data_IF_154130991637
#
_entry.id   IF_154130991637
#
_cell.length_a   1.000
_cell.length_b   1.000
_cell.length_c   1.000
_cell.angle_alpha   90.00
_cell.angle_beta   90.00
_cell.angle_gamma   90.00
#
_symmetry.space_group_name_H-M   'P 1'
#
loop_
_entity.id
_entity.type
_entity.pdbx_description
1 polymer ?
#
# COMPACT_ATOMS: atom_id res chain seq x y z
N UNK A 1 8.10 -20.23 6.95
CA UNK A 1 8.16 -18.76 7.80
C UNK A 1 7.66 -16.96 7.45
N UNK A 2 8.85 -16.83 6.24
CA UNK A 2 8.92 -15.58 5.67
C UNK A 2 6.94 -15.27 5.27
N UNK A 3 5.91 -16.03 3.94
CA UNK A 3 5.04 -15.66 3.77
C UNK A 3 3.89 -15.46 4.54
N UNK A 4 4.08 -15.68 5.83
CA UNK A 4 3.00 -16.21 7.16
C UNK A 4 2.98 -14.37 7.72
N UNK A 5 3.83 -14.04 7.67
CA UNK A 5 4.63 -12.88 8.20
C UNK A 5 3.39 -11.41 7.40
N UNK A 6 3.97 -11.33 5.97
CA UNK A 6 3.56 -10.30 5.26
C UNK A 6 2.17 -10.47 4.92
N UNK A 7 1.03 -11.52 5.64
CA UNK A 7 -0.16 -11.74 5.63
C UNK A 7 -0.38 -10.52 7.05
N UNK A 8 0.13 -10.29 7.76
CA UNK A 8 -0.24 -9.39 8.97
C UNK A 8 -0.17 -7.52 8.67
N UNK A 9 -0.97 -6.69 8.88
CA UNK A 9 -1.21 -5.63 8.51
C UNK A 9 -0.28 -5.18 8.70
N UNK A 10 0.36 -5.22 10.20
CA UNK A 10 1.41 -4.49 10.95
C UNK A 10 2.76 -4.72 10.13
N UNK A 11 2.38 -5.45 9.29
CA UNK A 11 3.79 -5.74 8.82
C UNK A 11 4.88 -4.51 7.75
N UNK A 12 3.37 -4.01 6.87
CA UNK A 12 3.33 -3.09 6.22
C UNK A 12 4.26 -1.88 6.78
N UNK A 13 3.56 -1.16 8.08
CA UNK A 13 4.30 -0.35 8.77
C UNK A 13 6.14 -0.89 8.81
N UNK A 14 6.53 -2.13 9.35
CA UNK A 14 7.38 -2.19 9.70
C UNK A 14 8.21 -1.97 8.39
N UNK A 15 7.80 -2.09 7.14
CA UNK A 15 8.35 -2.17 5.89
C UNK A 15 8.41 -0.46 5.65
N UNK A 16 7.64 0.30 5.48
CA UNK A 16 7.21 1.47 5.01
C UNK A 16 7.62 2.86 6.02
N UNK A 17 7.88 2.65 6.84
CA UNK A 17 7.57 3.83 8.03
C UNK A 17 9.32 4.20 8.54
N UNK A 18 10.37 2.76 8.60
CA UNK A 18 11.34 3.22 8.88
C UNK A 18 12.13 3.65 7.71
N UNK A 19 13.07 5.02 8.05
CA UNK A 19 13.93 5.48 7.04
C UNK A 19 14.62 4.27 6.16
N UNK A 20 15.34 3.16 7.10
CA UNK A 20 16.16 1.92 6.42
C UNK A 20 15.55 0.73 6.93
N UNK A 21 14.98 -0.72 6.07
CA UNK A 21 15.17 -1.93 6.10
C UNK A 21 16.01 -2.54 5.75
N UNK A 22 16.23 -3.40 6.12
CA UNK A 22 17.40 -4.69 5.54
C UNK A 22 16.94 -5.74 6.16
N UNK A 23 16.70 -6.42 4.95
CA UNK A 23 16.56 -7.62 5.18
C UNK A 23 17.69 -9.46 5.15
N UNK A 24 17.96 -9.83 6.16
CA UNK A 24 18.97 -10.24 6.89
C UNK A 24 18.88 -11.94 6.61
N UNK A 25 19.76 -12.69 5.90
CA UNK A 25 19.40 -14.04 6.21
C UNK A 25 19.66 -14.85 7.87
N UNK A 26 18.67 -15.54 8.23
CA UNK A 26 18.37 -15.86 9.29
C UNK A 26 19.85 -16.69 9.75
N UNK A 27 20.16 -17.61 8.68
CA UNK A 27 21.05 -18.46 9.13
C UNK A 27 23.00 -18.40 9.15
N UNK A 28 22.96 -16.93 9.08
CA UNK A 28 24.20 -16.38 9.00
C UNK A 28 24.80 -15.97 10.63
N UNK A 29 25.84 -16.81 10.70
CA UNK A 29 26.38 -16.52 12.32
C UNK A 29 27.54 -15.17 12.08
N UNK A 30 27.97 -14.79 11.04
CA UNK A 30 28.74 -13.95 10.51
C UNK A 30 28.16 -13.17 9.35
N UNK A 31 28.04 -11.48 9.70
CA UNK A 31 27.31 -10.44 8.65
C UNK A 31 28.45 -9.96 8.00
N UNK A 32 28.44 -9.80 6.81
CA UNK A 32 29.37 -8.88 6.08
C UNK A 32 28.02 -7.42 5.18
N UNK A 33 28.89 -6.58 4.76
CA UNK A 33 27.31 -5.60 4.64
C UNK A 33 27.09 -6.38 3.20
N UNK A 34 27.52 -7.11 2.42
CA UNK A 34 27.21 -7.62 1.13
C UNK A 34 25.91 -8.77 1.30
N UNK A 35 25.75 -9.15 2.57
CA UNK A 35 24.62 -10.28 2.61
C UNK A 35 23.71 -9.99 3.09
N UNK A 36 23.59 -8.57 3.49
CA UNK A 36 22.02 -7.56 3.53
C UNK A 36 21.79 -6.98 2.40
N UNK A 37 19.69 -6.88 2.02
CA UNK A 37 19.71 -6.70 1.10
C UNK A 37 18.74 -5.60 1.78
N UNK A 38 18.38 -4.31 1.12
CA UNK A 38 17.75 -3.02 1.68
C UNK A 38 16.28 -3.26 0.97
N UNK A 39 15.35 -2.79 1.62
CA UNK A 39 14.06 -2.57 0.61
C UNK A 39 14.21 -1.95 -0.94
N UNK A 40 15.53 -0.70 -0.97
CA UNK A 40 15.44 -0.22 -2.12
C UNK A 40 16.41 -1.10 -2.93
N UNK A 41 16.53 -2.01 -2.82
CA UNK A 41 17.56 -3.16 -3.15
C UNK A 41 16.50 -4.11 -4.09
N UNK A 42 15.46 -4.49 -3.32
CA UNK A 42 14.16 -5.05 -3.50
C UNK A 42 13.14 -4.60 -4.47
N UNK A 43 13.22 -3.16 -4.31
CA UNK A 43 12.66 -2.57 -4.83
C UNK A 43 13.30 -2.50 -6.55
N UNK A 44 14.47 -2.33 -6.45
CA UNK A 44 15.14 -2.52 -7.80
C UNK A 44 15.40 -3.32 -8.68
N UNK A 45 15.26 -4.60 -7.84
CA UNK A 45 15.57 -6.15 -8.32
C UNK A 45 13.95 -6.44 -9.15
N UNK A 46 12.41 -5.83 -8.41
CA UNK A 46 11.46 -6.50 -8.78
C UNK A 46 10.98 -5.30 -10.32
N UNK A 47 11.86 -4.13 -10.18
CA UNK A 47 11.94 -2.92 -11.30
C UNK A 47 12.16 -4.00 -12.09
N UNK A 48 13.72 -4.06 -12.43
CA UNK A 48 14.38 -5.16 -13.58
C UNK A 48 13.70 -6.11 -13.70
N UNK A 49 13.48 -7.10 -12.95
CA UNK A 49 12.87 -8.44 -13.11
C UNK A 49 11.47 -8.01 -14.14
N UNK A 50 10.91 -7.14 -13.81
CA UNK A 50 9.45 -6.72 -14.96
C UNK A 50 9.74 -5.77 -16.01
N UNK A 51 10.39 -5.57 -16.21
CA UNK A 51 11.01 -4.79 -16.92
C UNK A 51 11.66 -5.97 -18.50
N UNK A 52 12.50 -6.70 -18.08
CA UNK A 52 13.05 -8.29 -18.12
C UNK A 52 11.94 -8.94 -18.92
N UNK A 53 10.66 -8.82 -18.02
CA UNK A 53 9.38 -9.65 -18.17
C UNK A 53 9.28 -9.42 -19.39
N UNK A 54 8.36 -8.12 -19.71
CA UNK A 54 8.23 -7.39 -20.65
C UNK A 54 8.85 -7.71 -22.21
N UNK A 55 10.07 -6.96 -21.84
CA UNK A 55 11.02 -7.49 -22.89
C UNK A 55 11.06 -8.63 -23.67
N UNK A 56 10.62 -10.10 -22.82
CA UNK A 56 10.49 -11.63 -23.16
C UNK A 56 9.26 -11.63 -23.70
N UNK A 57 8.29 -10.45 -23.41
CA UNK A 57 6.68 -11.35 -23.80
C UNK A 57 7.10 -10.49 -24.95
N UNK A 58 7.66 -10.02 -25.71
CA UNK A 58 7.47 -9.52 -27.30
C UNK A 58 8.63 -10.27 -27.80
N UNK A 59 8.66 -11.27 -27.32
CA UNK A 59 9.25 -12.29 -27.82
C UNK A 59 8.21 -13.72 -27.76
N UNK A 60 7.21 -14.09 -28.86
CA UNK A 60 6.52 -15.21 -29.37
C UNK A 60 7.31 -16.44 -28.26
N UNK A 61 6.74 -17.18 -27.25
CA UNK A 61 6.76 -18.63 -26.49
C UNK A 61 5.47 -18.77 -26.21
N UNK A 62 4.76 -19.72 -26.29
CA UNK A 62 4.04 -20.51 -25.51
C UNK A 62 4.73 -21.08 -24.24
N UNK A 63 5.27 -20.83 -23.67
CA UNK A 63 6.21 -21.43 -22.36
C UNK A 63 5.28 -21.44 -21.14
N UNK A 64 4.76 -21.96 -20.64
CA UNK A 64 4.44 -22.38 -19.13
C UNK A 64 5.67 -22.17 -18.32
N UNK A 65 6.17 -20.64 -18.37
CA UNK A 65 6.95 -19.91 -17.47
C UNK A 65 6.57 -19.85 -16.17
N UNK A 66 6.81 -20.64 -14.64
CA UNK A 66 6.86 -20.11 -13.50
C UNK A 66 5.56 -18.53 -13.19
N UNK A 67 4.87 -19.40 -12.84
CA UNK A 67 3.40 -18.47 -12.10
C UNK A 67 3.95 -17.26 -11.17
N UNK A 68 5.31 -17.80 -10.41
CA UNK A 68 5.38 -17.21 -9.00
C UNK A 68 6.37 -15.52 -9.81
N UNK A 69 6.93 -15.75 -10.54
CA UNK A 69 6.86 -14.26 -11.82
C UNK A 69 6.46 -13.74 -12.52
N UNK A 70 5.31 -14.31 -13.17
CA UNK A 70 4.25 -13.88 -13.57
C UNK A 70 3.26 -12.77 -12.13
N UNK A 71 2.93 -13.96 -11.02
CA UNK A 71 2.05 -13.19 -9.79
C UNK A 71 3.71 -12.04 -9.37
N UNK A 72 4.82 -12.16 -9.07
CA UNK A 72 5.30 -10.62 -9.26
C UNK A 72 5.20 -10.12 -10.03
N UNK A 73 5.35 -9.93 -11.16
CA UNK A 73 5.38 -8.84 -12.49
C UNK A 73 4.22 -8.17 -12.59
N UNK A 74 2.84 -9.43 -12.65
CA UNK A 74 1.90 -8.79 -13.19
C UNK A 74 0.55 -8.58 -11.71
N UNK A 75 0.96 -8.80 -10.73
CA UNK A 75 0.36 -8.11 -9.47
C UNK A 75 0.57 -6.93 -8.92
N UNK A 76 -0.04 -6.19 -8.15
CA UNK A 76 0.67 -5.10 -7.05
C UNK A 76 0.99 -6.14 -6.03
N UNK A 77 2.63 -6.42 -6.09
CA UNK A 77 3.45 -6.89 -5.48
C UNK A 77 3.27 -6.17 -3.99
N UNK A 78 3.65 -7.24 -2.71
CA UNK A 78 3.90 -6.22 -1.57
C UNK A 78 4.91 -5.53 -1.71
N UNK A 79 6.43 -5.37 -2.66
CA UNK A 79 7.31 -4.81 -2.79
C UNK A 79 6.75 -3.08 -3.77
N UNK A 80 5.61 -3.05 -4.69
CA UNK A 80 5.05 -2.24 -5.02
C UNK A 80 4.38 -1.69 -4.05
N UNK A 81 3.65 -2.16 -3.64
CA UNK A 81 3.00 -1.42 -2.29
C UNK A 81 3.66 -1.05 -1.41
N UNK A 82 4.52 -1.54 -0.34
CA UNK A 82 6.03 -0.36 -0.19
C UNK A 82 6.28 0.20 -0.61
N UNK A 83 6.52 0.25 -1.88
CA UNK A 83 7.53 1.41 -2.68
C UNK A 83 6.35 2.76 -2.85
N UNK A 84 5.23 2.08 -2.89
CA UNK A 84 4.23 3.29 -3.09
C UNK A 84 4.03 4.12 -1.56
N UNK A 85 3.77 3.36 -0.55
CA UNK A 85 3.80 3.78 0.86
C UNK A 85 4.91 4.57 0.88
N UNK A 86 6.82 4.29 0.90
CA UNK A 86 7.61 4.72 1.28
C UNK A 86 7.95 6.26 0.45
N UNK A 87 7.15 6.21 -0.72
CA UNK A 87 7.06 7.49 -1.66
C UNK A 87 6.21 8.83 -1.03
N UNK A 88 4.82 8.35 -0.24
CA UNK A 88 4.49 8.64 0.61
C UNK A 88 5.11 9.48 2.10
N UNK A 89 5.91 8.70 2.65
CA UNK A 89 6.76 9.03 3.87
C UNK A 89 7.46 9.93 4.03
N UNK A 90 8.46 9.29 2.82
CA UNK A 90 9.71 9.63 2.86
C UNK A 90 10.32 10.65 1.89
N UNK A 91 9.24 11.42 0.53
CA UNK A 91 9.80 11.86 -0.52
C UNK A 91 9.32 13.36 0.44
N UNK A 92 10.26 14.26 1.15
CA UNK A 92 10.58 15.29 1.11
C UNK A 92 10.42 16.65 0.07
N UNK A 93 8.90 16.34 -0.66
CA UNK A 93 8.42 17.52 -1.63
C UNK A 93 7.34 18.59 -1.16
N UNK A 94 7.78 19.96 -1.58
CA UNK A 94 6.94 20.71 -1.23
C UNK A 94 5.45 20.28 -1.02
N UNK A 95 4.70 19.18 -1.54
CA UNK A 95 3.93 18.65 -1.41
C UNK A 95 4.36 16.96 -1.00
N UNK A 96 3.10 16.64 0.20
CA UNK A 96 3.66 14.99 0.41
C UNK A 96 3.33 13.68 -0.58
N UNK A 97 2.30 14.42 -1.23
CA UNK A 97 2.08 13.71 -2.79
C UNK A 97 0.87 14.09 -3.71
N UNK A 98 0.58 13.88 -4.13
CA UNK A 98 -0.23 13.89 -5.88
C UNK A 98 -1.89 13.06 -4.97
N UNK A 99 -3.06 13.24 -5.39
CA UNK A 99 -4.17 12.87 -5.30
C UNK A 99 -3.79 11.62 -6.30
N UNK A 100 -3.21 11.33 -7.40
CA UNK A 100 -3.33 9.80 -8.03
C UNK A 100 -2.11 8.72 -7.25
N UNK A 101 -1.29 9.74 -6.69
CA UNK A 101 -0.47 9.07 -5.75
C UNK A 101 -1.11 8.05 -4.26
N UNK A 102 -2.01 9.14 -3.89
CA UNK A 102 -3.21 8.42 -3.18
C UNK A 102 -4.21 7.13 -3.28
N UNK A 103 -5.13 7.97 -4.98
CA UNK A 103 -5.32 6.71 -5.29
C UNK A 103 -4.76 5.38 -5.58
N UNK A 104 -3.06 5.57 -6.37
CA UNK A 104 -2.09 4.46 -6.36
C UNK A 104 -2.24 3.51 -5.28
N UNK A 105 -2.01 3.97 -4.00
CA UNK A 105 -1.75 3.68 -2.64
C UNK A 105 -3.49 3.14 -2.32
N UNK A 106 -4.77 3.24 -2.40
CA UNK A 106 -6.22 2.28 -2.12
C UNK A 106 -5.70 1.42 -3.15
N UNK A 107 -5.84 1.73 -4.36
CA UNK A 107 -5.62 0.08 -5.74
C UNK A 107 -4.68 -0.72 -5.09
N UNK A 108 -3.70 -0.49 -4.38
CA UNK A 108 -2.41 -1.16 -3.40
C UNK A 108 -3.27 -1.93 -2.63
N UNK A 109 -4.31 -0.82 -1.30
CA UNK A 109 -4.81 -1.97 -0.77
C UNK A 109 -5.52 -2.72 -0.85
N UNK A 110 -6.94 -2.15 -1.86
CA UNK A 110 -7.98 -2.45 -2.12
C UNK A 110 -7.93 -4.14 -3.10
N UNK A 111 -6.37 -4.81 -3.37
CA UNK A 111 -5.94 -6.16 -3.70
C UNK A 111 -5.33 -6.75 -2.52
N UNK A 112 -4.99 -6.38 -1.73
CA UNK A 112 -4.15 -6.85 -0.52
C UNK A 112 -4.63 -7.73 0.10
N UNK A 113 -4.00 -9.20 0.56
CA UNK A 113 -4.46 -10.29 1.26
C UNK A 113 -4.37 -9.83 2.70
N UNK A 114 -3.78 -9.00 3.36
CA UNK A 114 -3.73 -8.74 4.91
C UNK A 114 -4.43 -8.66 5.59
N UNK A 115 -4.38 -9.59 6.54
CA UNK A 115 -5.00 -9.80 7.91
C UNK A 115 -5.43 -9.04 9.03
N UNK A 116 -6.34 -8.44 10.03
CA UNK A 116 -5.36 -8.48 11.33
C UNK A 116 -6.69 -9.15 12.07
N UNK A 117 -6.06 -9.42 13.66
CA UNK A 117 -7.10 -10.13 14.60
C UNK A 117 -8.55 -8.99 14.82
N UNK A 118 -7.96 -7.81 15.05
CA UNK A 118 -8.91 -6.69 15.78
C UNK A 118 -8.90 -5.87 14.12
N UNK A 119 -10.83 -6.03 14.01
CA UNK A 119 -11.10 -5.07 12.50
C UNK A 119 -10.74 -3.61 12.69
N UNK A 120 -10.42 -2.62 13.55
CA UNK A 120 -9.74 -2.01 13.36
C UNK A 120 -8.85 -1.72 13.15
N UNK A 121 -7.87 -2.66 13.41
CA UNK A 121 -6.17 -2.51 13.10
C UNK A 121 -5.90 -2.38 11.35
N UNK A 122 -6.51 -2.96 10.45
CA UNK A 122 -7.23 -2.33 9.21
C UNK A 122 -7.22 -1.12 9.05
N UNK A 123 -7.67 0.25 9.91
CA UNK A 123 -6.98 1.42 9.62
C UNK A 123 -5.79 2.16 10.39
N UNK A 124 -5.54 1.38 11.88
CA UNK A 124 -5.03 2.11 12.46
C UNK A 124 -3.30 1.44 12.11
N UNK A 125 -3.63 0.00 11.22
CA UNK A 125 -2.81 -0.39 10.16
C UNK A 125 -1.63 0.73 8.93
N UNK A 126 -2.49 1.44 8.81
CA UNK A 126 -2.36 2.58 7.46
C UNK A 126 -2.35 3.90 7.94
N UNK A 127 -2.61 4.12 9.05
CA UNK A 127 -2.41 5.86 9.63
C UNK A 127 -1.32 6.20 9.02
N UNK A 128 -0.10 6.18 9.53
CA UNK A 128 1.83 6.17 9.66
C UNK A 128 1.74 6.55 8.48
N UNK A 129 1.09 5.84 7.51
CA UNK A 129 1.48 6.16 5.62
C UNK A 129 0.77 7.08 4.86
N UNK A 130 -0.77 7.68 5.60
CA UNK A 130 -1.31 8.68 5.39
C UNK A 130 -0.81 9.90 6.64
N UNK A 131 -0.18 9.33 7.57
CA UNK A 131 0.44 10.54 8.45
C UNK A 131 -1.07 11.26 9.15
N UNK A 132 -1.51 10.57 9.45
CA UNK A 132 -3.13 10.88 9.82
C UNK A 132 -3.55 10.34 11.99
N UNK A 133 -3.41 11.08 12.55
CA UNK A 133 -3.77 11.02 14.02
C UNK A 133 -4.93 11.53 14.28
N UNK A 134 -5.58 9.44 14.47
CA UNK A 134 -6.94 9.76 15.39
C UNK A 134 -6.60 8.69 16.45
N UNK A 135 -7.58 8.98 17.90
CA UNK A 135 -7.31 8.07 18.93
C UNK A 135 -7.74 7.07 19.04
N UNK A 136 -7.05 6.04 19.69
CA UNK A 136 -7.77 4.61 19.66
C UNK A 136 -9.03 4.60 20.31
N UNK A 137 -9.84 4.19 19.47
CA UNK A 137 -11.40 3.96 19.69
C UNK A 137 -12.06 2.19 19.52
N UNK A 138 -12.32 1.49 20.36
CA UNK A 138 -13.03 0.27 20.55
C UNK A 138 -14.44 -0.42 19.09
N UNK A 139 -15.05 1.45 19.18
CA UNK A 139 -16.03 0.57 17.88
C UNK A 139 -15.57 1.09 16.63
N UNK A 140 -15.70 0.07 16.03
CA UNK A 140 -15.08 -0.07 14.87
C UNK A 140 -16.13 0.49 13.40
N UNK A 141 -17.14 0.91 13.58
CA UNK A 141 -17.38 2.15 12.75
C UNK A 141 -17.20 3.82 13.23
N UNK A 142 -17.31 3.87 14.89
CA UNK A 142 -16.61 5.52 14.98
C UNK A 142 -15.31 5.17 14.41
N UNK A 143 -13.97 4.38 14.62
CA UNK A 143 -13.00 4.07 14.14
C UNK A 143 -13.33 4.71 12.17
N UNK A 144 -13.67 3.60 11.76
CA UNK A 144 -13.97 4.00 9.93
C UNK A 144 -14.37 5.55 9.64
N UNK A 145 -15.34 6.02 10.35
CA UNK A 145 -16.31 7.11 9.74
C UNK A 145 -14.78 8.58 10.30
N UNK A 146 -14.01 8.44 11.46
CA UNK A 146 -13.00 9.36 11.91
C UNK A 146 -12.16 9.34 11.10
N UNK A 147 -11.60 8.14 10.79
CA UNK A 147 -10.38 7.96 9.23
C UNK A 147 -10.81 8.67 8.06
N UNK A 148 -11.96 8.13 7.53
CA UNK A 148 -12.64 8.94 6.01
C UNK A 148 -13.00 10.26 6.60
N UNK A 149 -12.87 10.75 7.52
CA UNK A 149 -13.15 12.28 8.05
C UNK A 149 -11.98 13.02 8.21
N UNK A 150 -10.12 12.40 8.53
CA UNK A 150 -9.58 13.04 8.69
C UNK A 150 -8.65 12.71 7.28
N UNK A 151 -9.17 11.69 6.35
CA UNK A 151 -8.43 11.39 5.06
C UNK A 151 -8.90 12.37 3.81
N UNK A 152 -10.40 12.88 4.17
CA UNK A 152 -10.83 13.95 3.37
C UNK A 152 -10.22 15.33 3.49
N UNK A 153 -9.77 15.52 4.85
CA UNK A 153 -9.24 16.67 5.11
C UNK A 153 -7.76 16.82 4.62
N UNK A 154 -7.26 15.38 4.82
CA UNK A 154 -5.92 15.36 4.00
C UNK A 154 -5.85 15.45 2.85
N UNK A 155 -6.94 15.18 1.66
CA UNK A 155 -7.03 14.83 0.45
C UNK A 155 -7.52 16.33 -0.04
N UNK A 156 -8.44 16.92 0.72
CA UNK A 156 -8.24 18.33 0.43
C UNK A 156 -7.81 19.78 1.09
N UNK A 157 -6.93 19.39 1.60
CA UNK A 157 -5.61 20.16 2.03
C UNK A 157 -4.63 20.43 0.94
N UNK A 158 -4.89 21.63 0.20
CA UNK A 158 -3.33 22.16 -1.00
C UNK A 158 -2.11 22.39 -0.32
N UNK A 159 -1.81 22.49 1.10
CA UNK A 159 -0.56 22.08 1.40
C UNK A 159 0.22 20.71 1.32
N UNK A 160 -0.85 19.99 1.14
CA UNK A 160 -0.26 18.48 1.60
C UNK A 160 -0.49 17.17 0.75
N UNK A 161 -1.48 17.98 -0.32
CA UNK A 161 -1.50 16.89 -1.75
C UNK A 161 -2.00 18.29 -2.94
N UNK A 162 -1.03 18.32 -3.83
CA UNK A 162 -1.15 18.82 -5.20
C UNK A 162 -2.20 18.32 -6.20
N UNK A 163 -3.00 18.97 -6.28
CA UNK A 163 -4.01 19.10 -7.12
C UNK A 163 -3.48 19.18 -8.74
N UNK A 164 -3.40 18.86 -9.52
CA UNK A 164 -2.82 18.70 -10.78
C UNK A 164 -4.22 18.83 -11.92
N UNK A 165 -4.86 18.35 -11.54
CA UNK A 165 -6.37 18.13 -12.87
C UNK A 165 -8.07 18.33 -12.11
N UNK A 166 -8.77 18.84 -13.13
CA UNK A 166 -10.21 19.41 -12.40
C UNK A 166 -10.84 17.64 -12.15
N UNK A 167 -10.47 16.87 -13.21
CA UNK A 167 -10.76 15.48 -12.81
C UNK A 167 -10.71 14.81 -11.03
N UNK A 168 -10.13 15.46 -11.08
CA UNK A 168 -9.04 14.49 -9.55
C UNK A 168 -10.22 15.58 -8.49
N UNK A 169 -11.07 16.69 -8.72
CA UNK A 169 -12.14 16.99 -7.99
C UNK A 169 -13.28 16.16 -7.99
N UNK A 170 -13.66 15.15 -8.66
CA UNK A 170 -14.29 13.79 -8.75
C UNK A 170 -14.14 12.88 -8.46
N UNK A 171 -12.60 12.50 -8.04
CA UNK A 171 -12.47 11.49 -7.29
C UNK A 171 -12.52 11.89 -6.04
N UNK A 172 -12.62 13.34 -5.15
CA UNK A 172 -12.86 13.60 -4.12
C UNK A 172 -14.58 13.61 -3.65
N UNK A 173 -15.46 13.61 -4.87
CA UNK A 173 -16.69 13.78 -4.58
C UNK A 173 -16.94 12.20 -4.30
N UNK A 174 -16.16 11.26 -5.15
CA UNK A 174 -16.36 9.87 -5.05
C UNK A 174 -16.01 9.61 -3.38
N UNK A 175 -15.15 10.18 -2.69
CA UNK A 175 -14.54 9.35 -1.38
C UNK A 175 -16.07 9.96 -0.44
N UNK A 176 -16.34 11.46 -0.81
CA UNK A 176 -17.38 11.88 0.04
C UNK A 176 -18.62 11.06 -0.02
N UNK A 177 -19.00 9.99 -0.81
CA UNK A 177 -20.04 9.27 -1.16
C UNK A 177 -20.80 8.11 -0.24
N UNK A 178 -21.68 7.90 0.13
CA UNK A 178 -22.20 6.83 1.48
C UNK A 178 -21.67 5.42 1.31
N UNK A 179 -21.04 4.85 -0.20
CA UNK A 179 -20.07 3.80 -0.45
C UNK A 179 -19.06 3.81 0.30
N UNK A 180 -18.05 4.80 0.40
CA UNK A 180 -17.11 4.67 1.76
C UNK A 180 -17.69 4.89 2.71
N UNK A 181 -18.74 5.78 3.03
CA UNK A 181 -19.37 5.77 4.14
C UNK A 181 -19.55 4.34 5.38
N UNK A 182 -20.59 3.70 4.56
CA UNK A 182 -20.74 2.09 4.39
C UNK A 182 -20.33 1.05 4.87
N UNK A 183 -19.04 1.35 4.17
CA UNK A 183 -17.77 -0.09 4.69
C UNK A 183 -17.50 -0.19 6.13
N UNK A 184 -17.61 -1.85 6.31
CA UNK A 184 -18.01 -2.22 7.57
C UNK A 184 -16.70 -3.11 7.87
N UNK A 185 -16.09 -2.77 8.59
CA UNK A 185 -14.68 -3.56 9.27
C UNK A 185 -14.72 -4.77 9.81
N UNK A 186 -16.01 -5.18 10.72
CA UNK A 186 -16.49 -6.49 10.99
C UNK A 186 -16.63 -7.25 10.24
N UNK A 187 -17.03 -7.00 8.94
CA UNK A 187 -17.40 -8.05 8.10
C UNK A 187 -16.02 -8.05 7.70
N UNK A 188 -15.05 -7.83 6.91
CA UNK A 188 -14.36 -7.84 6.37
C UNK A 188 -13.11 -8.89 6.30
N UNK A 189 -12.72 -9.44 5.58
CA UNK A 189 -11.94 -10.51 5.97
C UNK A 189 -9.58 -10.19 5.70
N UNK A 190 -10.07 -9.05 5.30
CA UNK A 190 -8.68 -8.47 4.73
C UNK A 190 -8.79 -7.12 4.38
N UNK A 191 -7.66 -6.69 4.12
CA UNK A 191 -7.56 -5.29 3.85
C UNK A 191 -7.66 -4.83 2.51
N UNK A 192 -7.92 -5.75 1.55
CA UNK A 192 -8.94 -5.84 0.10
C UNK A 192 -10.26 -5.30 0.38
N UNK A 193 -10.73 -5.90 1.28
CA UNK A 193 -12.28 -5.73 1.16
C UNK A 193 -12.76 -4.91 2.04
N UNK A 194 -11.93 -3.91 2.86
CA UNK A 194 -11.91 -2.71 3.58
C UNK A 194 -11.86 -1.79 2.40
N UNK A 195 -10.45 -1.38 1.62
CA UNK A 195 -10.20 -0.66 1.16
C UNK A 195 -10.48 -0.55 -0.29
N UNK A 196 -11.75 -1.42 -1.10
CA UNK A 196 -12.23 -1.75 -2.37
C UNK A 196 -13.53 -0.63 -2.54
N UNK A 197 -14.07 -0.25 -1.11
CA UNK A 197 -14.69 0.83 -1.30
C UNK A 197 -14.41 2.31 -2.27
N UNK A 198 -12.64 2.27 -1.45
CA UNK A 198 -12.12 3.68 -3.07
C UNK A 198 -11.76 3.63 -4.09
N UNK A 199 -12.10 2.42 -4.34
CA UNK A 199 -11.98 1.76 -6.08
C UNK A 199 -13.12 2.66 -7.14
N UNK A 200 -12.77 3.49 -8.11
CA UNK A 200 -13.38 3.81 -8.88
C UNK A 200 -12.94 3.18 -10.10
N UNK A 201 -14.70 2.33 -10.77
CA UNK A 201 -14.58 1.65 -12.06
C UNK A 201 -13.96 2.76 -13.06
N UNK A 202 -13.73 2.08 -13.77
CA UNK A 202 -13.33 2.69 -15.02
C UNK A 202 -13.85 2.35 -15.74
#
# INVERSE_FOLDING_TARGET
MVHSWWKRVWTWQEAALPVEVLLIPETFTELSDSDMLSIKDLQAFTGIGRIAYYTMIDQEDDSEGIDDIKGMAFGWSTTHEISLSRNHCHIHSRYSSTLDGYFSLFEAFAVSPRQCMDPVDHVYGVLGIFQIEIPRKTDPNEVWQLFVTELLKLLTDPKRVMMIEDCEKEIISRYKSDRVRQCNLLTAKNMGEVYQCFIIDK
#
